data_IF_623076943250
#
_entry.id   IF_623076943250
#
_cell.length_a   1.000
_cell.length_b   1.000
_cell.length_c   1.000
_cell.angle_alpha   90.00
_cell.angle_beta   90.00
_cell.angle_gamma   90.00
#
_symmetry.space_group_name_H-M   'P 1'
#
loop_
_entity.id
_entity.type
_entity.pdbx_description
1 polymer ?
#
# COMPACT_ATOMS: atom_id res chain seq x y z
N UNK A 1 11.49 -15.01 3.09
CA UNK A 1 11.95 -13.74 3.85
C UNK A 1 13.25 -14.06 4.43
N UNK A 2 14.19 -13.04 4.28
CA UNK A 2 15.65 -13.58 4.44
C UNK A 2 15.65 -13.70 6.39
N UNK A 3 16.61 -14.70 6.42
CA UNK A 3 17.13 -14.95 7.83
C UNK A 3 17.91 -14.18 8.42
N UNK A 4 17.71 -13.29 9.54
CA UNK A 4 18.82 -12.20 10.40
C UNK A 4 20.00 -12.81 10.66
N UNK A 5 20.35 -13.92 10.36
CA UNK A 5 21.45 -14.89 11.23
C UNK A 5 22.12 -15.44 10.29
N UNK A 6 21.78 -15.84 9.31
CA UNK A 6 22.38 -16.76 7.88
C UNK A 6 22.33 -16.30 6.47
N UNK A 7 21.22 -15.29 6.86
CA UNK A 7 20.78 -14.53 5.03
C UNK A 7 19.89 -16.09 4.34
N UNK A 8 19.73 -16.89 4.69
CA UNK A 8 18.73 -17.91 4.09
C UNK A 8 17.24 -17.29 3.94
N UNK A 9 16.59 -18.07 2.67
CA UNK A 9 15.43 -17.13 2.67
C UNK A 9 14.19 -17.63 2.50
N UNK A 10 14.47 -19.04 3.13
CA UNK A 10 13.39 -19.97 3.58
C UNK A 10 13.41 -20.00 4.55
N UNK A 11 11.99 -19.65 5.52
CA UNK A 11 11.37 -19.50 6.39
C UNK A 11 10.24 -19.70 6.44
N UNK A 12 9.99 -20.56 7.83
CA UNK A 12 8.53 -21.30 8.12
C UNK A 12 7.74 -20.05 9.33
N UNK A 13 6.33 -19.75 9.34
CA UNK A 13 5.60 -18.78 9.91
C UNK A 13 5.31 -20.59 10.62
N UNK A 14 5.66 -19.61 12.24
CA UNK A 14 5.43 -20.63 13.42
C UNK A 14 3.92 -19.57 14.12
N UNK A 15 4.00 -18.17 14.61
CA UNK A 15 2.92 -17.52 15.09
C UNK A 15 2.54 -16.47 14.78
N UNK A 16 0.93 -15.97 14.42
CA UNK A 16 0.67 -15.15 13.87
C UNK A 16 -0.42 -14.55 14.18
N UNK A 17 -0.13 -12.93 14.70
CA UNK A 17 -0.57 -12.01 15.53
C UNK A 17 -1.17 -10.55 15.05
N UNK A 18 -2.41 -10.51 15.38
CA UNK A 18 -2.64 -9.21 14.56
C UNK A 18 -2.65 -8.05 15.61
N UNK A 19 -2.36 -7.24 15.27
CA UNK A 19 -1.59 -5.69 16.20
C UNK A 19 -2.20 -4.23 15.96
N UNK A 20 -3.58 -4.30 15.31
CA UNK A 20 -4.49 -3.41 14.74
C UNK A 20 -3.86 -2.29 13.64
N UNK A 21 -2.95 -2.77 12.92
CA UNK A 21 -2.37 -1.61 11.80
C UNK A 21 -0.30 -2.32 11.58
N UNK A 22 -0.36 -3.87 11.74
CA UNK A 22 0.52 -4.83 11.42
C UNK A 22 0.26 -5.89 11.84
N UNK A 23 1.15 -7.13 11.28
CA UNK A 23 0.92 -8.56 11.56
C UNK A 23 2.53 -9.12 11.90
N UNK A 24 2.14 -9.25 12.80
CA UNK A 24 3.14 -9.70 13.61
C UNK A 24 3.42 -11.06 13.94
N UNK A 25 4.52 -11.66 12.22
CA UNK A 25 4.68 -13.01 12.17
C UNK A 25 5.95 -13.55 13.39
N UNK A 26 6.30 -15.09 14.28
CA UNK A 26 7.10 -14.84 14.36
C UNK A 26 7.91 -16.57 13.27
N UNK A 27 8.89 -16.51 13.11
CA UNK A 27 9.68 -16.91 11.83
C UNK A 27 10.91 -17.97 12.60
N UNK A 28 10.74 -19.23 11.65
CA UNK A 28 11.54 -20.13 11.94
C UNK A 28 12.53 -20.36 10.81
N UNK A 29 14.24 -20.26 10.83
CA UNK A 29 14.66 -20.17 9.87
C UNK A 29 15.19 -22.27 9.57
N UNK A 30 14.41 -22.55 8.06
CA UNK A 30 14.93 -24.07 7.84
C UNK A 30 16.27 -24.38 7.33
N UNK A 31 17.17 -23.60 7.73
CA UNK A 31 18.92 -23.80 7.74
C UNK A 31 19.12 -23.93 9.07
N UNK A 32 19.05 -22.56 9.80
CA UNK A 32 19.87 -22.36 10.94
C UNK A 32 18.90 -22.42 12.37
N UNK A 33 17.59 -23.25 11.88
CA UNK A 33 16.36 -23.56 13.51
C UNK A 33 16.25 -22.39 14.10
N UNK A 34 16.53 -20.94 14.22
CA UNK A 34 16.94 -19.57 14.94
C UNK A 34 15.49 -19.10 14.74
N UNK A 35 14.91 -18.43 15.51
CA UNK A 35 13.67 -18.26 15.66
C UNK A 35 13.69 -16.47 15.89
N UNK A 36 12.64 -15.88 14.73
CA UNK A 36 12.61 -14.05 14.86
C UNK A 36 11.77 -13.65 14.50
N UNK A 37 11.01 -12.08 14.76
CA UNK A 37 9.86 -11.48 14.82
C UNK A 37 9.89 -10.64 13.40
N UNK A 38 8.84 -10.63 12.94
CA UNK A 38 8.75 -9.57 11.50
C UNK A 38 7.40 -8.77 11.71
N UNK A 39 7.44 -7.61 11.51
CA UNK A 39 6.25 -7.20 11.25
C UNK A 39 5.90 -6.68 9.81
N UNK A 40 4.76 -7.11 9.17
CA UNK A 40 4.09 -6.86 8.59
C UNK A 40 3.12 -5.61 8.29
N UNK A 41 3.06 -4.47 7.05
CA UNK A 41 2.68 -3.56 7.15
C UNK A 41 1.96 -3.37 5.72
N UNK A 42 0.82 -2.88 6.36
CA UNK A 42 0.31 -2.40 4.63
C UNK A 42 0.89 -1.83 3.89
N UNK A 43 1.64 -1.33 3.08
CA UNK A 43 2.53 -0.14 2.79
C UNK A 43 1.63 0.54 1.68
N UNK A 44 0.86 1.33 2.30
CA UNK A 44 0.16 2.50 1.01
C UNK A 44 1.07 3.31 0.20
N UNK A 45 1.49 2.47 -1.44
CA UNK A 45 2.22 3.09 -1.90
C UNK A 45 1.43 4.46 -2.71
N UNK A 46 1.83 5.39 -2.32
CA UNK A 46 1.22 7.00 -2.79
C UNK A 46 1.28 6.63 -4.46
N UNK A 47 -0.14 6.44 -4.88
CA UNK A 47 -0.41 6.78 -6.86
C UNK A 47 0.07 7.89 -7.07
N UNK A 48 0.92 7.97 -7.90
CA UNK A 48 1.47 9.55 -8.82
C UNK A 48 0.82 9.48 -10.52
N UNK A 49 0.49 10.62 -10.70
CA UNK A 49 -0.31 10.86 -11.81
C UNK A 49 1.13 11.62 -12.85
N UNK A 50 1.52 10.78 -14.16
CA UNK A 50 2.80 11.79 -15.05
C UNK A 50 1.63 12.72 -15.72
N UNK A 51 0.92 14.25 -15.36
CA UNK A 51 0.47 14.93 -16.21
C UNK A 51 1.49 15.27 -17.31
N UNK A 52 0.39 16.34 -18.55
CA UNK A 52 0.34 16.42 -19.70
C UNK A 52 2.28 16.90 -20.19
N UNK A 53 2.40 17.77 -19.18
CA UNK A 53 3.74 18.94 -18.91
C UNK A 53 4.64 17.67 -18.50
N UNK A 54 4.45 16.10 -18.35
CA UNK A 54 5.60 15.81 -17.77
C UNK A 54 5.73 15.48 -16.32
N UNK A 55 5.07 16.51 -15.22
CA UNK A 55 4.90 16.66 -14.38
C UNK A 55 4.33 15.56 -13.33
N UNK A 56 4.87 15.22 -12.34
CA UNK A 56 4.78 13.66 -11.55
C UNK A 56 3.78 14.70 -10.09
N UNK A 57 2.89 14.15 -10.02
CA UNK A 57 1.99 14.86 -9.00
C UNK A 57 0.98 13.80 -7.96
N UNK A 58 1.25 13.50 -6.91
CA UNK A 58 0.55 11.94 -6.39
C UNK A 58 -0.92 12.93 -6.83
N UNK A 59 -1.82 11.48 -6.58
CA UNK A 59 -2.59 10.93 -7.40
C UNK A 59 -3.88 11.60 -6.09
N UNK A 60 -4.79 12.43 -6.00
CA UNK A 60 -5.37 13.36 -5.35
C UNK A 60 -7.45 12.77 -5.89
N UNK A 61 -7.76 12.13 -5.28
CA UNK A 61 -9.20 11.54 -6.00
C UNK A 61 -10.24 12.85 -5.49
N UNK A 62 -9.85 13.76 -5.08
CA UNK A 62 -10.80 14.83 -4.42
C UNK A 62 -10.20 15.77 -5.85
N UNK A 63 -9.00 16.11 -5.82
CA UNK A 63 -8.45 17.01 -6.81
C UNK A 63 -9.08 16.67 -8.59
N UNK A 64 -9.07 15.61 -8.79
CA UNK A 64 -9.78 15.28 -9.72
C UNK A 64 -11.66 15.20 -9.63
N UNK A 65 -12.20 14.88 -8.66
CA UNK A 65 -13.65 15.62 -9.01
C UNK A 65 -13.97 17.17 -8.59
N UNK A 66 -12.92 17.73 -8.07
CA UNK A 66 -13.33 19.12 -8.15
C UNK A 66 -13.04 19.67 -9.73
N UNK A 67 -11.78 19.11 -10.32
CA UNK A 67 -11.73 19.52 -11.76
C UNK A 67 -12.85 19.15 -12.97
N UNK A 68 -13.69 17.61 -12.75
CA UNK A 68 -14.42 17.32 -13.14
C UNK A 68 -15.75 18.56 -12.91
N UNK A 69 -16.25 18.71 -11.29
CA UNK A 69 -17.24 19.58 -11.04
C UNK A 69 -17.36 20.96 -11.90
N UNK A 70 -16.33 21.50 -11.94
CA UNK A 70 -15.86 22.77 -12.35
C UNK A 70 -15.95 22.96 -14.18
N UNK A 71 -15.45 21.96 -14.40
CA UNK A 71 -15.66 21.66 -15.79
C UNK A 71 -17.43 21.59 -16.08
N UNK A 72 -17.55 20.47 -15.44
CA UNK A 72 -20.02 20.24 -15.88
C UNK A 72 -20.41 21.68 -14.94
N UNK A 73 -20.10 22.29 -13.93
CA UNK A 73 -20.97 23.52 -13.65
C UNK A 73 -21.89 24.54 -14.57
N UNK A 74 -21.49 24.21 -15.67
CA UNK A 74 -22.82 25.18 -17.04
C UNK A 74 -23.83 23.83 -17.64
N UNK A 75 -23.30 22.85 -17.25
CA UNK A 75 -23.72 22.11 -18.47
C UNK A 75 -24.82 20.96 -17.69
N UNK A 76 -26.27 20.53 -18.09
CA UNK A 76 -27.34 20.29 -17.74
C UNK A 76 -26.33 18.56 -17.09
N UNK A 77 -25.52 18.24 -16.37
CA UNK A 77 -25.30 16.50 -15.98
C UNK A 77 -25.40 16.79 -14.51
N UNK A 78 -26.32 15.86 -13.85
CA UNK A 78 -26.63 15.19 -12.29
C UNK A 78 -25.61 15.19 -12.02
N UNK A 79 -25.85 15.81 -10.63
CA UNK A 79 -23.74 14.93 -9.92
C UNK A 79 -23.76 13.58 -9.63
N UNK A 80 -24.60 12.86 -9.19
CA UNK A 80 -24.36 11.21 -9.45
C UNK A 80 -24.10 10.52 -10.62
N UNK A 81 -24.12 11.36 -11.96
CA UNK A 81 -23.16 11.10 -13.24
C UNK A 81 -21.78 11.31 -12.43
N UNK A 82 -21.35 12.05 -12.27
CA UNK A 82 -19.61 12.55 -11.71
C UNK A 82 -19.05 12.08 -10.95
N UNK A 83 -19.75 11.14 -10.07
CA UNK A 83 -18.79 10.04 -9.24
C UNK A 83 -18.80 8.62 -9.88
#
# INVERSE_FOLDING_TARGET
MNCPYCNHIDTKVTDSRDTGGSIRRRRECLSCNKRFTTYEYIEMVPLFVIKKDGRRERFDRCKIRNGIAKALEKRPISHEKIE
#
